data_IF_160938034901
#
_entry.id   IF_160938034901
#
_cell.length_a   1.000
_cell.length_b   1.000
_cell.length_c   1.000
_cell.angle_alpha   90.00
_cell.angle_beta   90.00
_cell.angle_gamma   90.00
#
_symmetry.space_group_name_H-M   'P 1'
#
loop_
_entity.id
_entity.type
_entity.pdbx_description
1 polymer ?
#
# COMPACT_ATOMS: atom_id res chain seq x y z
N UNK A 1 -16.45 16.28 -2.11
CA UNK A 1 -15.79 16.58 -0.79
C UNK A 1 -14.89 17.27 -0.88
N UNK A 2 -14.60 18.81 -0.97
CA UNK A 2 -13.27 19.00 -1.37
C UNK A 2 -12.08 19.44 -0.76
N UNK A 3 -12.37 19.22 0.71
CA UNK A 3 -10.93 19.60 1.10
C UNK A 3 -9.81 18.54 1.27
N UNK A 4 -8.87 19.68 1.80
CA UNK A 4 -6.97 18.84 1.86
C UNK A 4 -7.40 17.73 1.77
N UNK A 5 -6.16 17.27 0.73
CA UNK A 5 -5.96 15.68 1.10
C UNK A 5 -4.49 15.71 1.85
N UNK A 6 -4.65 14.33 3.05
CA UNK A 6 -3.59 14.56 4.31
C UNK A 6 -2.15 13.82 3.18
N UNK A 7 -1.22 14.53 3.23
CA UNK A 7 -0.11 14.43 3.12
C UNK A 7 0.94 13.58 3.91
N UNK A 8 2.59 13.73 3.63
CA UNK A 8 2.70 13.81 2.52
C UNK A 8 2.15 13.28 1.24
N UNK A 9 2.50 13.51 -0.34
CA UNK A 9 2.46 12.63 -1.45
C UNK A 9 3.43 12.17 -1.45
N UNK A 10 3.13 11.09 -2.61
CA UNK A 10 3.46 10.13 -2.50
C UNK A 10 5.44 10.31 -3.46
N UNK A 11 4.80 11.62 -4.74
CA UNK A 11 5.97 12.15 -5.06
C UNK A 11 6.81 12.81 -4.25
N UNK A 12 6.43 13.88 -3.41
CA UNK A 12 6.92 14.73 -2.82
C UNK A 12 8.14 13.77 -1.52
N UNK A 13 7.56 12.80 -1.24
CA UNK A 13 8.11 11.80 -0.32
C UNK A 13 9.45 11.17 -1.43
N UNK A 14 8.94 10.92 -2.19
CA UNK A 14 10.29 10.17 -3.63
C UNK A 14 11.42 11.56 -4.18
N UNK A 15 10.91 12.72 -4.31
CA UNK A 15 11.85 13.69 -4.13
C UNK A 15 12.72 13.54 -2.83
N UNK A 16 12.13 13.92 -1.76
CA UNK A 16 12.98 13.87 -0.48
C UNK A 16 13.75 12.63 -0.58
N UNK A 17 13.46 11.71 -0.83
CA UNK A 17 14.43 10.42 -0.77
C UNK A 17 15.75 10.67 -1.56
N UNK A 18 15.48 10.68 -2.80
CA UNK A 18 16.08 10.98 -4.16
C UNK A 18 17.06 11.94 -3.54
N UNK A 19 16.94 13.06 -3.06
CA UNK A 19 17.91 14.42 -2.47
C UNK A 19 19.03 13.71 -1.31
N UNK A 20 18.47 12.79 -0.61
CA UNK A 20 19.27 11.96 0.58
C UNK A 20 20.18 10.98 0.15
N UNK A 21 19.87 10.29 -1.32
CA UNK A 21 21.05 9.54 -2.46
C UNK A 21 20.04 8.29 -2.17
N UNK A 22 18.87 8.05 -1.55
CA UNK A 22 18.52 6.59 -1.47
C UNK A 22 18.07 6.17 -3.65
N UNK A 23 18.45 5.40 -3.84
CA UNK A 23 18.33 4.95 -5.15
C UNK A 23 17.02 3.57 -5.21
N UNK A 24 16.68 3.10 -4.14
CA UNK A 24 15.97 1.92 -4.41
C UNK A 24 15.09 1.98 -3.25
N UNK A 25 13.32 1.97 -3.94
CA UNK A 25 12.10 2.06 -2.68
C UNK A 25 11.56 0.83 -2.73
N UNK A 26 10.79 0.69 -1.53
CA UNK A 26 9.90 -0.32 -1.88
C UNK A 26 9.02 0.05 -1.20
N UNK A 27 7.52 0.28 -2.06
CA UNK A 27 5.82 0.67 -1.56
C UNK A 27 5.41 -0.57 -1.24
N UNK A 28 5.04 -0.22 -0.16
CA UNK A 28 4.17 -1.26 0.68
C UNK A 28 2.49 -0.41 0.52
N UNK A 29 1.61 -0.84 0.48
CA UNK A 29 0.33 -0.22 0.01
C UNK A 29 -0.39 -0.74 1.19
N UNK A 30 -0.19 -0.06 2.72
CA UNK A 30 -0.75 -0.53 3.63
C UNK A 30 -2.52 -0.08 3.78
N UNK A 31 -3.15 0.36 2.91
CA UNK A 31 -4.34 0.89 3.37
C UNK A 31 -4.76 -0.01 2.57
N UNK A 32 -4.71 -1.13 1.28
CA UNK A 32 -5.87 -1.67 1.06
C UNK A 32 -5.24 -3.11 0.79
N UNK A 33 -6.30 -4.40 0.81
CA UNK A 33 -5.53 -5.89 0.92
C UNK A 33 -5.45 -6.24 -0.72
N UNK A 34 -6.27 -5.78 -1.40
CA UNK A 34 -6.10 -6.37 -3.14
C UNK A 34 -5.42 -5.43 -4.53
N UNK A 35 -5.57 -5.77 -5.30
CA UNK A 35 -5.04 -4.79 -6.41
C UNK A 35 -6.10 -4.42 -7.17
N UNK A 36 -6.48 -3.33 -7.14
CA UNK A 36 -6.98 -2.11 -7.46
C UNK A 36 -6.77 -0.86 -8.66
N UNK A 37 -7.47 -0.10 -9.17
CA UNK A 37 -6.75 1.10 -9.83
C UNK A 37 -5.16 1.79 -9.14
N UNK A 38 -5.54 1.78 -7.68
CA UNK A 38 -4.88 2.72 -6.83
C UNK A 38 -3.28 1.84 -6.26
N UNK A 39 -3.38 0.86 -7.14
CA UNK A 39 -2.42 -0.43 -7.25
C UNK A 39 -1.73 -0.28 -7.89
N UNK A 40 -2.76 -0.91 -9.22
CA UNK A 40 -1.91 -1.70 -10.32
C UNK A 40 -2.08 -0.09 -11.30
N UNK A 41 -2.15 0.96 -11.10
CA UNK A 41 -2.22 2.34 -12.36
C UNK A 41 -1.33 3.07 -10.97
N UNK A 42 -1.42 3.53 -9.77
CA UNK A 42 -0.85 4.69 -9.25
C UNK A 42 0.17 4.42 -8.76
N UNK A 43 0.54 3.17 -8.45
CA UNK A 43 1.89 2.68 -7.73
C UNK A 43 3.00 1.98 -9.18
N UNK A 44 2.39 1.28 -9.62
CA UNK A 44 3.38 0.31 -10.87
C UNK A 44 3.26 1.09 -11.80
N UNK A 45 3.06 1.99 -11.93
CA UNK A 45 2.62 2.85 -13.79
C UNK A 45 2.91 3.93 -12.91
N UNK A 46 2.16 5.20 -12.56
CA UNK A 46 3.10 6.50 -12.40
C UNK A 46 4.04 6.67 -11.51
N UNK A 47 3.88 6.01 -10.21
CA UNK A 47 4.62 6.54 -9.27
C UNK A 47 5.88 5.41 -9.46
N UNK A 48 6.02 4.46 -10.43
CA UNK A 48 7.53 3.98 -10.70
C UNK A 48 8.19 4.74 -11.88
N UNK A 49 7.23 5.76 -13.15
CA UNK A 49 7.84 6.11 -14.01
C UNK A 49 8.31 7.43 -13.27
N UNK A 50 7.67 7.71 -12.53
CA UNK A 50 8.19 8.96 -11.69
C UNK A 50 9.79 9.01 -10.84
N UNK A 51 10.18 8.09 -10.21
CA UNK A 51 10.53 7.14 -9.73
C UNK A 51 12.12 7.27 -10.86
N UNK A 52 11.54 6.66 -11.89
CA UNK A 52 12.35 6.32 -12.91
C UNK A 52 13.15 7.72 -13.49
N UNK A 53 12.21 8.47 -13.82
CA UNK A 53 12.42 10.03 -13.92
C UNK A 53 13.34 10.91 -12.93
N UNK A 54 13.11 9.89 -11.53
CA UNK A 54 14.35 10.61 -10.45
C UNK A 54 15.98 10.09 -10.08
N UNK A 55 15.87 8.77 -11.72
CA UNK A 55 16.51 7.69 -11.55
C UNK A 55 16.82 7.19 -10.34
N UNK A 56 15.54 6.58 -9.81
CA UNK A 56 15.27 5.79 -8.76
C UNK A 56 14.91 4.52 -9.58
N UNK A 57 15.15 3.28 -8.68
CA UNK A 57 14.40 2.21 -9.17
C UNK A 57 13.12 1.76 -7.48
N UNK A 58 11.91 1.88 -7.81
CA UNK A 58 10.36 1.56 -7.25
C UNK A 58 9.94 0.21 -7.30
N UNK A 59 10.10 -0.76 -6.51
CA UNK A 59 9.15 -1.70 -6.34
C UNK A 59 8.15 -2.11 -5.10
N UNK A 60 6.63 -2.77 -5.87
CA UNK A 60 6.20 -3.48 -4.72
C UNK A 60 6.02 -4.75 -4.50
N UNK A 61 6.00 -5.42 -3.03
CA UNK A 61 5.23 -6.74 -3.10
C UNK A 61 4.00 -6.86 -3.50
N UNK A 62 3.84 -8.21 -3.87
CA UNK A 62 2.34 -8.49 -4.02
C UNK A 62 1.28 -7.82 -3.17
N UNK A 63 -0.14 -7.70 -3.61
CA UNK A 63 -0.90 -7.55 -2.77
C UNK A 63 -1.89 -8.70 -2.11
N UNK A 64 -2.01 -8.68 -0.78
CA UNK A 64 -2.40 -9.66 -0.18
C UNK A 64 -3.58 -11.14 -1.09
N UNK A 65 -4.32 -10.06 -1.87
CA UNK A 65 -5.29 -10.70 -2.90
C UNK A 65 -6.05 -12.05 -2.07
N UNK A 66 -5.74 -13.17 -2.26
CA UNK A 66 -5.97 -14.57 -2.19
C UNK A 66 -5.40 -15.05 -0.94
N UNK A 67 -4.39 -14.40 -0.54
CA UNK A 67 -3.29 -14.98 0.09
C UNK A 67 -4.35 -16.10 1.43
N UNK A 68 -3.84 -17.12 1.14
CA UNK A 68 -3.81 -18.03 2.59
C UNK A 68 -3.91 -17.93 3.39
N UNK A 69 -2.84 -17.24 4.14
CA UNK A 69 -2.69 -16.19 5.14
C UNK A 69 -4.06 -14.90 5.56
N UNK A 70 -3.89 -14.50 4.77
CA UNK A 70 -5.37 -13.20 4.59
C UNK A 70 -6.55 -13.88 5.19
N UNK A 71 -6.57 -15.24 4.38
CA UNK A 71 -8.45 -15.29 4.72
C UNK A 71 -8.56 -16.33 5.84
N UNK A 72 -7.06 -16.97 6.24
CA UNK A 72 -7.02 -17.21 7.88
C UNK A 72 -7.29 -16.68 9.05
N UNK A 73 -7.03 -15.20 8.96
CA UNK A 73 -7.04 -14.42 9.99
C UNK A 73 -7.99 -13.54 9.77
N UNK A 74 -8.44 -13.65 8.91
CA UNK A 74 -10.00 -13.15 8.56
C UNK A 74 -10.89 -13.90 9.42
N UNK A 75 -10.75 -15.43 9.24
CA UNK A 75 -11.77 -16.30 9.47
C UNK A 75 -11.38 -16.29 11.20
N UNK A 76 -10.48 -16.59 11.58
CA UNK A 76 -9.98 -16.18 13.21
C UNK A 76 -10.98 -15.14 14.09
N UNK A 77 -10.56 -13.63 12.93
CA UNK A 77 -10.85 -12.54 13.42
C UNK A 77 -12.70 -12.52 13.69
N UNK A 78 -13.35 -13.51 12.69
CA UNK A 78 -14.83 -13.44 12.62
C UNK A 78 -14.98 -14.34 13.64
N UNK A 79 -14.58 -15.54 13.83
CA UNK A 79 -14.98 -16.59 14.70
C UNK A 79 -14.78 -15.53 16.21
N UNK A 80 -13.60 -15.27 16.59
CA UNK A 80 -13.60 -14.81 17.85
C UNK A 80 -14.59 -13.16 18.04
N UNK A 81 -14.49 -12.47 17.27
CA UNK A 81 -16.15 -11.50 17.19
C UNK A 81 -17.09 -12.26 17.87
N UNK A 82 -17.52 -13.41 17.02
CA UNK A 82 -18.90 -14.10 16.86
C UNK A 82 -18.80 -14.83 18.54
N UNK A 83 -17.70 -15.37 19.25
CA UNK A 83 -17.59 -15.38 20.59
C UNK A 83 -17.86 -14.72 21.33
N UNK A 84 -17.48 -13.35 21.23
CA UNK A 84 -17.64 -12.13 21.79
C UNK A 84 -19.26 -11.56 22.08
N UNK A 85 -19.68 -11.64 20.87
CA UNK A 85 -21.42 -11.37 21.15
C UNK A 85 -22.22 -12.42 21.65
N UNK A 86 -22.11 -13.50 21.76
CA UNK A 86 -22.95 -14.34 22.45
C UNK A 86 -22.28 -14.74 23.84
N UNK A 87 -21.45 -13.79 24.12
CA UNK A 87 -20.61 -13.44 25.86
C UNK A 87 -21.76 -12.71 26.30
N UNK A 88 -22.50 -11.77 24.93
CA UNK A 88 -23.62 -10.43 25.82
C UNK A 88 -24.71 -11.06 25.72
#
# INVERSE_FOLDING_TARGET
SGGPWIGPTVEDTLTELHDEGVRWVVVQPIGFLCDHVEILYDIDIAFRQFAVDLGMELRRPESLNTSPLLIAALADLSRKGLGQLGRR
#
